data_IF_906824904364
#
_entry.id   IF_906824904364
#
_cell.length_a   1.000
_cell.length_b   1.000
_cell.length_c   1.000
_cell.angle_alpha   90.00
_cell.angle_beta   90.00
_cell.angle_gamma   90.00
#
_symmetry.space_group_name_H-M   'P 1'
#
loop_
_entity.id
_entity.type
_entity.pdbx_description
1 polymer ?
#
# COMPACT_ATOMS: atom_id res chain seq x y z
N UNK A 1 -1.60 2.72 9.67
CA UNK A 1 -0.58 3.10 8.44
C UNK A 1 0.56 4.04 9.25
N UNK A 2 1.89 3.62 8.81
CA UNK A 2 2.64 4.68 9.88
C UNK A 2 3.90 4.52 8.44
N UNK A 3 4.57 6.05 8.99
CA UNK A 3 5.71 6.65 7.42
C UNK A 3 6.26 8.25 8.08
N UNK A 4 6.76 8.15 6.66
CA UNK A 4 7.48 9.91 7.12
C UNK A 4 6.32 10.95 7.56
N UNK A 5 5.12 10.39 6.69
CA UNK A 5 3.87 11.39 7.50
C UNK A 5 3.62 11.48 8.92
N UNK A 6 4.01 10.65 9.52
CA UNK A 6 4.01 10.41 11.18
C UNK A 6 4.78 11.48 12.09
N UNK A 7 5.85 12.42 11.23
CA UNK A 7 6.76 13.23 11.68
C UNK A 7 5.69 14.54 11.91
N UNK A 8 5.11 14.79 10.60
CA UNK A 8 4.39 15.98 10.52
C UNK A 8 3.02 16.11 11.59
N UNK A 9 2.32 14.83 11.99
CA UNK A 9 1.43 14.25 12.92
C UNK A 9 0.23 15.12 12.09
N UNK A 10 -0.23 15.24 11.21
CA UNK A 10 -1.26 15.43 10.22
C UNK A 10 -1.80 15.02 9.21
N UNK A 11 -1.52 13.26 9.60
CA UNK A 11 -2.35 12.62 8.24
C UNK A 11 -1.27 12.14 7.26
N UNK A 12 -1.87 10.84 6.56
CA UNK A 12 -0.74 10.30 5.63
C UNK A 12 -0.89 10.97 4.64
N UNK A 13 -2.09 11.50 4.25
CA UNK A 13 -2.45 12.19 3.12
C UNK A 13 -1.92 14.01 3.29
N UNK A 14 -0.91 14.25 4.10
CA UNK A 14 -0.27 15.34 4.31
C UNK A 14 0.59 16.07 3.12
N UNK A 15 1.01 15.41 2.44
CA UNK A 15 1.78 15.80 1.32
C UNK A 15 0.75 15.91 0.44
N UNK A 16 -0.15 15.35 -0.18
CA UNK A 16 -1.29 15.73 -0.95
C UNK A 16 -2.12 17.08 -0.74
N UNK A 17 -1.98 16.77 0.03
CA UNK A 17 -3.44 17.85 0.77
C UNK A 17 -2.86 19.07 0.87
N UNK A 18 -1.48 19.58 1.13
CA UNK A 18 -0.60 20.80 1.36
C UNK A 18 0.92 20.96 0.07
N UNK A 19 0.21 19.78 -0.87
CA UNK A 19 0.78 19.94 -2.17
C UNK A 19 2.51 20.58 -1.73
N UNK A 20 3.01 19.41 -0.84
CA UNK A 20 4.03 19.51 -0.82
C UNK A 20 5.24 18.80 -1.75
N UNK A 21 6.14 19.93 -2.11
CA UNK A 21 7.06 19.46 -3.13
C UNK A 21 7.85 18.49 -2.43
N UNK A 22 8.82 17.76 -3.72
CA UNK A 22 9.23 16.58 -3.31
C UNK A 22 10.59 16.87 -2.63
N UNK A 23 11.16 17.95 -2.76
CA UNK A 23 12.66 18.57 -2.34
C UNK A 23 12.17 18.94 -0.91
N UNK A 24 10.97 19.50 -0.47
CA UNK A 24 10.74 19.59 1.14
C UNK A 24 10.22 19.16 2.05
N UNK A 25 9.56 17.99 1.11
CA UNK A 25 9.11 16.25 1.75
C UNK A 25 10.26 15.89 2.55
N UNK A 26 11.63 15.89 1.60
CA UNK A 26 13.14 15.37 1.67
C UNK A 26 13.26 15.54 3.17
N UNK A 27 13.11 16.32 3.87
CA UNK A 27 13.51 17.10 5.32
C UNK A 27 12.81 15.81 6.22
N UNK A 28 11.63 15.07 6.33
CA UNK A 28 11.27 13.94 7.06
C UNK A 28 11.76 13.06 6.57
N UNK A 29 12.39 12.93 5.48
CA UNK A 29 13.59 11.25 5.46
C UNK A 29 14.73 11.77 5.94
N UNK A 30 14.81 12.82 6.41
CA UNK A 30 16.67 13.65 7.15
C UNK A 30 15.72 13.56 8.37
N UNK A 31 14.97 13.37 8.76
CA UNK A 31 14.24 13.03 10.38
C UNK A 31 13.81 12.14 11.00
N UNK A 32 14.28 11.52 9.94
CA UNK A 32 13.28 9.87 10.51
C UNK A 32 13.93 9.11 11.04
N UNK A 33 13.82 8.71 12.28
CA UNK A 33 14.64 8.19 13.58
C UNK A 33 13.37 7.83 14.85
N UNK A 34 12.74 6.54 14.63
CA UNK A 34 11.93 6.08 15.35
C UNK A 34 12.52 5.39 16.34
N UNK A 35 13.20 6.43 17.11
CA UNK A 35 13.89 5.83 18.14
C UNK A 35 13.36 4.49 19.52
N UNK A 36 11.65 4.81 19.34
CA UNK A 36 10.48 4.31 20.09
C UNK A 36 9.69 3.16 19.47
N UNK A 37 10.84 2.81 18.50
CA UNK A 37 9.90 1.11 17.63
C UNK A 37 10.41 0.00 17.95
N UNK A 38 9.12 -0.52 18.48
CA UNK A 38 9.42 -1.84 19.20
C UNK A 38 8.42 -3.18 18.82
N UNK A 39 8.21 -3.27 17.85
CA UNK A 39 7.48 -4.10 17.50
C UNK A 39 7.26 -4.78 17.93
N UNK A 40 7.64 -5.60 18.66
CA UNK A 40 7.57 -7.02 19.97
C UNK A 40 6.28 -6.49 20.81
N UNK A 41 6.68 -5.34 21.65
CA UNK A 41 5.61 -4.66 22.11
C UNK A 41 4.12 -4.35 21.23
N UNK A 42 4.28 -4.12 20.20
CA UNK A 42 2.76 -3.96 19.51
C UNK A 42 2.60 -5.39 19.39
N UNK A 43 2.96 -6.53 18.80
CA UNK A 43 2.74 -7.81 18.62
C UNK A 43 1.82 -8.24 19.64
N UNK A 44 2.73 -8.15 21.02
CA UNK A 44 2.05 -8.61 22.12
C UNK A 44 0.49 -8.15 22.39
N UNK A 45 0.65 -6.69 22.36
CA UNK A 45 -0.60 -5.83 22.80
C UNK A 45 -1.60 -6.15 22.03
N UNK A 46 -1.40 -6.45 20.58
CA UNK A 46 -2.33 -6.83 19.66
C UNK A 46 -2.94 -8.27 20.00
N UNK A 47 -1.47 -9.62 20.20
CA UNK A 47 -2.17 -10.42 21.04
C UNK A 47 -3.32 -10.91 22.23
N UNK A 48 -2.88 -10.08 22.80
CA UNK A 48 -3.62 -9.59 24.02
C UNK A 48 -4.72 -9.48 24.02
N UNK A 49 -4.87 -8.29 23.08
CA UNK A 49 -6.15 -7.74 22.32
C UNK A 49 -6.44 -8.70 21.76
N UNK A 50 -6.76 -9.51 21.59
CA UNK A 50 -7.35 -11.15 20.64
C UNK A 50 -7.24 -10.88 19.40
N UNK A 51 -6.35 -10.39 19.05
CA UNK A 51 -6.15 -9.94 17.46
C UNK A 51 -5.84 -11.32 16.79
N UNK A 52 -6.12 -11.28 15.67
CA UNK A 52 -5.61 -12.59 14.93
C UNK A 52 -4.54 -12.30 14.01
N UNK A 53 -4.67 -11.59 13.04
CA UNK A 53 -3.74 -10.67 12.12
C UNK A 53 -3.15 -9.12 12.97
N UNK A 54 -1.59 -8.73 11.73
CA UNK A 54 -1.30 -7.49 11.76
C UNK A 54 -1.04 -7.19 10.49
N UNK A 55 -0.95 -5.96 9.98
CA UNK A 55 -0.98 -5.28 8.38
C UNK A 55 0.23 -4.39 8.72
N UNK A 56 1.21 -4.15 8.12
CA UNK A 56 2.04 -2.88 8.18
C UNK A 56 1.93 -2.08 6.87
N UNK A 57 2.19 -0.98 6.80
CA UNK A 57 2.26 -0.34 5.57
C UNK A 57 3.97 -0.70 5.61
N UNK A 58 3.94 -1.08 4.22
CA UNK A 58 5.40 -1.52 3.56
C UNK A 58 5.97 -0.11 2.64
N UNK A 59 5.06 0.32 1.82
CA UNK A 59 5.12 1.83 1.11
C UNK A 59 4.05 2.28 1.15
N UNK A 60 3.71 3.79 1.52
CA UNK A 60 2.79 4.43 1.47
C UNK A 60 2.70 5.40 -0.09
N UNK A 61 1.89 5.91 -0.34
CA UNK A 61 1.52 6.78 -2.05
C UNK A 61 2.83 8.01 -1.68
N UNK A 62 3.70 8.00 -0.49
CA UNK A 62 4.68 9.43 -0.59
C UNK A 62 5.96 8.03 -0.95
N UNK A 63 5.90 7.04 -1.15
CA UNK A 63 6.85 6.28 -2.08
C UNK A 63 7.83 5.89 -0.66
N UNK A 64 7.98 6.10 0.11
CA UNK A 64 9.10 5.85 1.08
C UNK A 64 8.68 4.22 1.60
N UNK A 65 9.52 3.57 1.66
CA UNK A 65 9.79 2.07 1.42
C UNK A 65 10.16 1.85 3.24
N UNK A 66 9.37 1.25 4.32
CA UNK A 66 9.97 1.11 5.49
C UNK A 66 10.59 -0.38 5.89
N UNK A 67 11.11 -1.04 4.21
CA UNK A 67 11.81 -2.10 3.94
C UNK A 67 12.96 -1.85 3.33
N UNK A 68 13.69 -2.68 2.90
CA UNK A 68 15.12 -2.41 2.64
C UNK A 68 15.07 -2.80 0.79
N UNK A 69 14.37 -2.13 0.26
CA UNK A 69 14.21 -2.39 -1.34
C UNK A 69 15.57 -1.94 -1.75
N UNK A 70 15.89 -2.75 -2.74
CA UNK A 70 16.97 -2.72 -3.78
C UNK A 70 16.37 -2.06 -5.12
N UNK A 71 15.38 -1.23 -5.06
CA UNK A 71 14.92 -0.50 -6.43
C UNK A 71 15.08 0.88 -5.77
N UNK A 72 14.86 1.29 -4.57
CA UNK A 72 14.93 2.57 -4.21
C UNK A 72 16.00 3.24 -3.17
N UNK A 73 15.93 4.15 -2.87
CA UNK A 73 17.24 4.52 -2.09
C UNK A 73 16.39 5.27 -1.22
N UNK A 74 15.10 5.73 -1.04
CA UNK A 74 14.02 6.30 -0.60
C UNK A 74 13.34 5.07 0.75
N UNK A 75 14.22 4.49 1.45
CA UNK A 75 14.23 3.74 2.18
C UNK A 75 14.55 3.95 3.92
N UNK A 76 13.99 3.20 4.55
CA UNK A 76 14.06 3.32 6.34
C UNK A 76 15.17 2.96 6.60
N UNK A 77 16.28 1.70 5.73
CA UNK A 77 17.33 1.54 5.68
C UNK A 77 18.32 2.43 5.38
N UNK A 78 18.08 3.62 4.67
CA UNK A 78 18.95 4.87 4.66
C UNK A 78 18.92 5.95 5.34
N UNK A 79 17.68 6.09 6.28
CA UNK A 79 17.29 6.76 7.40
C UNK A 79 18.40 6.82 8.89
N UNK A 80 18.31 7.82 9.13
CA UNK A 80 18.81 7.35 10.38
C UNK A 80 19.08 6.53 11.92
N UNK A 81 17.77 5.60 11.17
CA UNK A 81 17.76 4.68 12.19
C UNK A 81 18.27 3.11 11.33
N UNK A 82 18.91 3.31 10.05
CA UNK A 82 19.48 2.10 9.82
C UNK A 82 18.52 0.89 9.63
N UNK A 83 17.41 0.79 10.11
CA UNK A 83 16.29 -0.17 10.14
C UNK A 83 15.62 -0.77 9.00
N UNK A 84 15.68 -2.00 8.97
CA UNK A 84 14.52 -3.00 8.01
C UNK A 84 13.10 -2.84 9.13
N UNK A 85 12.18 -1.64 8.72
CA UNK A 85 11.45 -1.81 9.95
C UNK A 85 10.33 -2.92 9.84
N UNK A 86 10.00 -3.23 8.13
CA UNK A 86 9.25 -3.88 7.70
C UNK A 86 9.80 -5.75 7.93
N UNK A 87 11.01 -5.74 8.29
CA UNK A 87 11.38 -7.31 8.75
C UNK A 87 11.11 -7.54 9.87
N UNK A 88 11.56 -6.13 11.16
CA UNK A 88 11.30 -6.72 12.56
C UNK A 88 9.69 -7.06 12.77
N UNK A 89 8.77 -5.73 12.14
CA UNK A 89 7.28 -6.27 12.03
C UNK A 89 7.06 -7.71 12.24
N UNK A 90 7.42 -8.12 10.97
CA UNK A 90 7.03 -9.44 10.43
C UNK A 90 7.74 -10.37 11.60
N UNK A 91 8.57 -10.47 12.02
CA UNK A 91 9.14 -11.13 13.04
C UNK A 91 8.80 -11.12 14.02
N UNK A 92 8.54 -10.37 14.91
CA UNK A 92 7.16 -9.62 15.72
C UNK A 92 6.00 -10.22 15.68
N UNK A 93 5.33 -10.13 15.07
CA UNK A 93 4.09 -10.62 14.44
C UNK A 93 3.79 -12.17 14.65
N UNK A 94 4.83 -13.20 13.66
CA UNK A 94 5.13 -14.42 13.94
C UNK A 94 5.21 -14.87 15.29
N UNK A 95 6.50 -14.67 15.97
CA UNK A 95 6.71 -14.61 17.04
C UNK A 95 5.83 -15.00 18.06
N UNK A 96 4.83 -13.88 18.13
CA UNK A 96 3.46 -14.40 18.81
C UNK A 96 2.55 -14.77 18.55
N UNK A 97 2.87 -15.55 17.10
CA UNK A 97 1.74 -16.78 16.55
C UNK A 97 0.83 -16.16 16.13
N UNK A 98 0.46 -14.50 15.71
CA UNK A 98 -0.11 -13.71 15.05
C UNK A 98 0.00 -14.17 13.13
N UNK A 99 -0.64 -14.24 12.43
CA UNK A 99 -1.04 -13.56 10.90
C UNK A 99 -0.13 -12.24 10.70
N UNK A 100 0.58 -12.65 9.67
CA UNK A 100 0.93 -11.07 9.52
C UNK A 100 0.91 -10.47 8.09
N UNK A 101 0.55 -9.46 7.85
CA UNK A 101 0.86 -8.64 6.73
C UNK A 101 1.27 -7.53 6.33
N UNK A 102 1.16 -7.31 4.79
CA UNK A 102 1.77 -5.88 3.91
C UNK A 102 0.84 -5.16 3.64
N UNK A 103 0.61 -3.99 3.53
CA UNK A 103 0.12 -3.26 2.63
C UNK A 103 1.25 -2.34 1.56
N UNK A 104 0.48 -2.21 0.49
CA UNK A 104 1.30 -1.45 -0.50
C UNK A 104 0.71 -0.51 -1.00
N UNK A 105 1.21 0.15 -1.73
CA UNK A 105 0.45 1.36 -2.05
C UNK A 105 0.79 1.55 -3.66
N UNK A 106 0.30 1.24 -4.60
CA UNK A 106 0.31 1.19 -6.16
C UNK A 106 0.36 3.01 -6.62
N UNK A 107 -0.29 3.71 -5.76
CA UNK A 107 0.72 5.33 -6.13
C UNK A 107 2.12 5.41 -5.48
N UNK A 108 2.81 6.58 -5.77
CA UNK A 108 4.55 6.43 -5.48
C UNK A 108 4.62 7.94 -6.35
N UNK A 109 4.47 9.07 -5.02
CA UNK A 109 4.05 10.54 -5.32
C UNK A 109 6.12 10.75 -4.99
N UNK A 110 7.06 9.68 -4.98
CA UNK A 110 9.13 9.80 -5.34
C UNK A 110 8.88 9.62 -6.35
N UNK A 111 8.77 8.41 -7.03
CA UNK A 111 9.02 8.04 -8.11
C UNK A 111 9.31 8.88 -9.33
N UNK A 112 10.43 9.18 -9.76
CA UNK A 112 10.74 9.90 -11.33
C UNK A 112 9.64 9.37 -12.58
N UNK A 113 9.16 8.50 -12.67
CA UNK A 113 8.48 7.87 -14.21
C UNK A 113 7.04 7.42 -13.56
N UNK A 114 6.80 8.38 -12.24
CA UNK A 114 5.08 8.30 -11.86
C UNK A 114 4.30 9.39 -12.23
N UNK A 115 3.46 9.35 -12.99
CA UNK A 115 2.70 10.51 -13.58
C UNK A 115 2.29 11.74 -12.53
N UNK A 116 2.70 12.73 -12.51
CA UNK A 116 2.19 14.17 -11.94
C UNK A 116 0.87 14.32 -12.28
N UNK A 117 0.33 14.47 -13.38
CA UNK A 117 -1.22 14.72 -14.16
C UNK A 117 -1.83 13.62 -14.16
N UNK A 118 -3.11 13.23 -13.82
CA UNK A 118 -3.81 12.07 -13.96
C UNK A 118 -3.86 11.01 -12.75
N UNK A 119 -2.93 11.36 -11.59
CA UNK A 119 -2.89 11.13 -10.42
C UNK A 119 -3.96 12.23 -9.87
N UNK A 120 -5.10 11.97 -8.98
CA UNK A 120 -6.20 13.08 -8.86
C UNK A 120 -5.69 13.14 -7.10
N UNK A 121 -4.51 12.71 -7.02
CA UNK A 121 -4.38 12.67 -5.37
C UNK A 121 -2.57 12.89 -5.17
N UNK A 122 -2.05 13.22 -6.63
CA UNK A 122 -0.44 13.96 -6.45
C UNK A 122 -0.50 14.66 -6.07
N UNK A 123 0.70 15.10 -5.30
CA UNK A 123 0.78 16.60 -4.84
C UNK A 123 1.03 17.82 -6.01
N UNK A 124 1.62 17.84 -6.77
CA UNK A 124 1.84 18.37 -8.01
C UNK A 124 1.05 18.29 -9.25
N UNK A 125 -0.33 17.44 -9.24
CA UNK A 125 -1.14 17.30 -9.88
C UNK A 125 -1.48 18.11 -10.56
N UNK A 126 -1.76 19.75 -10.02
CA UNK A 126 -2.45 21.11 -11.01
C UNK A 126 -1.02 21.79 -11.32
N UNK A 127 -0.03 21.63 -10.59
CA UNK A 127 1.48 22.32 -11.08
C UNK A 127 1.87 22.27 -12.60
N UNK A 128 1.96 23.56 -13.34
CA UNK A 128 2.47 23.59 -14.32
C UNK A 128 3.99 23.51 -14.50
N UNK A 129 4.77 23.82 -13.20
CA UNK A 129 6.14 23.60 -13.24
C UNK A 129 6.12 21.67 -13.48
N UNK A 130 4.98 20.97 -13.59
CA UNK A 130 5.43 19.35 -13.07
C UNK A 130 4.60 18.65 -14.05
N UNK A 131 5.56 18.71 -15.39
CA UNK A 131 4.49 18.10 -16.46
C UNK A 131 4.91 16.50 -16.53
N UNK A 132 4.34 16.00 -16.86
CA UNK A 132 4.15 14.27 -17.41
C UNK A 132 5.17 13.88 -18.58
N UNK A 133 5.99 15.43 -19.11
CA UNK A 133 7.04 14.90 -20.44
C UNK A 133 8.16 14.73 -19.88
N UNK A 134 9.00 13.21 -20.71
CA UNK A 134 9.90 12.29 -20.34
C UNK A 134 9.52 11.57 -19.04
N UNK A 135 8.16 11.13 -18.76
CA UNK A 135 7.88 10.18 -17.77
C UNK A 135 7.79 8.85 -18.44
N UNK A 136 8.03 7.63 -17.98
CA UNK A 136 7.90 6.29 -18.59
C UNK A 136 6.92 5.34 -17.35
N UNK A 137 5.76 5.52 -17.44
CA UNK A 137 4.56 4.61 -16.59
C UNK A 137 4.94 3.25 -16.49
N UNK A 138 5.56 2.51 -17.63
CA UNK A 138 6.12 1.20 -17.74
C UNK A 138 7.35 0.84 -17.27
N UNK A 139 8.77 2.14 -17.00
CA UNK A 139 9.21 2.28 -15.98
C UNK A 139 8.91 1.69 -15.06
N UNK A 140 7.71 2.47 -14.23
CA UNK A 140 7.28 2.68 -13.31
C UNK A 140 6.73 1.57 -12.62
N UNK A 141 5.72 0.76 -13.24
CA UNK A 141 5.17 -0.48 -13.31
C UNK A 141 6.34 -1.59 -13.34
N UNK A 142 7.34 -1.30 -13.53
CA UNK A 142 8.54 -2.60 -13.45
C UNK A 142 8.80 -2.34 -12.22
N UNK A 143 9.20 -1.42 -11.81
CA UNK A 143 9.89 -0.94 -10.78
C UNK A 143 8.81 -1.06 -9.11
N UNK A 144 7.72 -0.93 -9.20
CA UNK A 144 6.53 -1.30 -8.44
C UNK A 144 6.48 -3.17 -8.42
N UNK A 145 6.30 -3.71 -9.46
CA UNK A 145 6.32 -4.99 -9.63
C UNK A 145 7.67 -6.07 -8.67
N UNK A 146 9.02 -5.01 -9.27
CA UNK A 146 9.69 -6.01 -8.61
C UNK A 146 10.07 -5.62 -6.76
N UNK A 147 9.61 -4.50 -6.20
CA UNK A 147 9.51 -4.40 -4.75
C UNK A 147 8.18 -4.88 -4.29
N UNK A 148 7.18 -5.47 -4.88
CA UNK A 148 6.00 -6.55 -4.57
C UNK A 148 6.89 -7.43 -4.57
N UNK A 149 7.75 -8.31 -5.63
CA UNK A 149 8.47 -9.28 -5.74
C UNK A 149 9.48 -9.36 -4.55
N UNK A 150 10.38 -8.44 -4.42
CA UNK A 150 10.86 -8.10 -2.85
C UNK A 150 10.16 -8.86 -1.98
N UNK A 151 9.56 -8.27 -1.72
CA UNK A 151 8.25 -7.95 -0.44
C UNK A 151 8.02 -9.73 -0.13
N UNK A 152 7.51 -10.36 -1.02
CA UNK A 152 6.85 -11.82 -1.64
C UNK A 152 8.17 -12.90 -1.51
N UNK A 153 9.70 -12.82 -1.85
CA UNK A 153 10.69 -13.41 -1.69
C UNK A 153 11.61 -13.25 -0.26
N UNK A 154 11.90 -12.04 0.46
CA UNK A 154 12.72 -12.10 1.06
C UNK A 154 12.43 -11.77 2.96
N UNK A 155 10.91 -11.54 2.85
CA UNK A 155 10.43 -11.50 4.39
C UNK A 155 9.26 -13.28 4.91
N UNK A 156 9.81 -13.74 3.79
CA UNK A 156 9.46 -15.54 4.39
C UNK A 156 7.90 -15.44 4.03
N UNK A 157 6.81 -16.03 4.57
CA UNK A 157 5.76 -16.21 4.29
C UNK A 157 5.05 -15.09 5.21
N UNK A 158 3.70 -14.35 4.19
CA UNK A 158 3.32 -13.39 3.89
C UNK A 158 1.81 -14.22 4.11
N UNK A 159 0.86 -13.89 5.58
CA UNK A 159 -0.77 -14.03 5.43
C UNK A 159 -1.68 -13.02 4.19
N UNK A 160 -1.39 -11.64 4.23
CA UNK A 160 -1.64 -10.65 3.40
C UNK A 160 -0.91 -9.96 3.11
N UNK A 161 -1.99 -9.47 1.72
CA UNK A 161 -1.25 -8.62 0.97
C UNK A 161 -2.13 -8.02 0.51
N UNK A 162 -2.17 -6.44 1.22
CA UNK A 162 -2.99 -5.32 0.91
C UNK A 162 -2.56 -4.18 -0.17
N UNK A 163 -3.18 -4.39 -1.60
CA UNK A 163 -2.70 -3.39 -2.21
C UNK A 163 -3.77 -2.22 -2.11
N UNK A 164 -3.29 -0.87 -2.51
CA UNK A 164 -3.85 0.29 -2.63
C UNK A 164 -3.27 1.17 -3.44
N UNK A 165 -3.79 1.54 -4.38
CA UNK A 165 -5.01 2.90 -4.92
C UNK A 165 -5.41 2.47 -5.58
N UNK A 166 -6.68 2.33 -6.09
CA UNK A 166 -7.63 1.81 -7.56
C UNK A 166 -8.66 3.13 -7.87
N UNK A 167 -8.13 3.99 -8.85
CA UNK A 167 -9.73 4.73 -9.24
C UNK A 167 -9.76 4.88 -10.79
N UNK A 168 -11.02 5.49 -11.04
CA UNK A 168 -10.85 6.63 -12.36
C UNK A 168 -11.25 7.82 -12.29
N UNK A 169 -10.80 8.26 -12.91
CA UNK A 169 -11.40 10.13 -13.30
C UNK A 169 -11.63 10.31 -14.56
N UNK A 170 -11.78 11.52 -14.74
CA UNK A 170 -12.04 12.15 -16.12
C UNK A 170 -10.45 12.25 -16.73
N UNK A 171 -9.44 12.28 -16.53
CA UNK A 171 -8.30 12.35 -16.91
C UNK A 171 -7.65 11.27 -17.01
N UNK A 172 -7.96 10.22 -15.82
CA UNK A 172 -7.50 8.83 -16.25
C UNK A 172 -7.74 7.14 -15.50
N UNK A 173 -7.57 5.88 -16.07
CA UNK A 173 -8.03 5.02 -15.45
C UNK A 173 -6.88 4.44 -15.10
N UNK A 174 -6.95 4.21 -13.28
CA UNK A 174 -5.60 3.72 -12.88
C UNK A 174 -6.59 2.58 -12.24
N UNK A 175 -7.02 1.45 -12.25
CA UNK A 175 -7.26 0.31 -12.38
C UNK A 175 -7.06 -0.76 -12.75
N UNK A 176 -7.29 -1.79 -12.09
CA UNK A 176 -6.76 -3.32 -13.26
C UNK A 176 -5.70 -3.30 -13.56
N UNK A 177 -5.65 -3.56 -15.72
CA UNK A 177 -5.10 -3.53 -16.05
C UNK A 177 -3.94 -2.42 -16.34
N UNK A 178 -4.43 -1.38 -15.62
CA UNK A 178 -3.66 -0.33 -15.90
C UNK A 178 -2.49 -0.40 -14.85
N UNK A 179 -2.68 -1.03 -13.75
CA UNK A 179 -1.76 -1.50 -12.71
C UNK A 179 -0.61 -2.39 -13.81
N UNK A 180 -1.20 -3.48 -14.44
CA UNK A 180 -0.60 -5.04 -14.51
C UNK A 180 -1.27 -5.98 -14.08
N UNK A 181 -2.51 -5.49 -13.21
CA UNK A 181 -2.92 -6.68 -11.96
C UNK A 181 -2.75 -7.95 -12.56
N UNK A 182 -3.28 -8.48 -13.60
CA UNK A 182 -3.08 -9.68 -14.03
C UNK A 182 -1.84 -10.48 -13.43
N UNK A 183 -0.86 -9.94 -14.10
CA UNK A 183 0.77 -10.37 -14.62
C UNK A 183 1.21 -9.99 -12.18
N UNK A 184 0.87 -9.14 -11.86
CA UNK A 184 1.35 -8.84 -10.72
C UNK A 184 0.53 -10.00 -9.67
N UNK A 185 -0.96 -10.37 -9.24
CA UNK A 185 -1.14 -11.10 -8.78
C UNK A 185 -0.65 -12.68 -9.14
N UNK A 186 -0.38 -12.61 -10.63
CA UNK A 186 -0.29 -13.92 -10.76
C UNK A 186 1.63 -14.67 -10.02
N UNK A 187 2.69 -13.42 -9.90
CA UNK A 187 3.22 -13.40 -9.62
C UNK A 187 3.04 -14.03 -8.08
N UNK A 188 2.35 -12.85 -7.38
CA UNK A 188 2.00 -13.12 -6.09
C UNK A 188 1.73 -14.44 -5.72
N UNK A 189 0.55 -15.02 -6.12
CA UNK A 189 0.41 -16.16 -5.90
C UNK A 189 1.88 -17.44 -6.27
N UNK A 190 2.37 -17.17 -7.10
CA UNK A 190 3.32 -17.95 -7.91
C UNK A 190 4.35 -18.04 -6.13
N UNK A 191 4.65 -17.01 -5.60
CA UNK A 191 5.45 -16.43 -4.94
C UNK A 191 5.02 -17.07 -3.39
N UNK A 192 3.68 -16.76 -3.27
CA UNK A 192 2.93 -16.45 -2.09
C UNK A 192 1.46 -17.38 -1.98
N UNK A 193 1.77 -18.64 -2.55
CA UNK A 193 0.47 -19.51 -2.57
C UNK A 193 -0.76 -19.63 -1.74
N UNK A 194 -0.36 -19.27 -0.39
CA UNK A 194 -1.22 -19.21 0.50
C UNK A 194 -1.69 -17.71 1.22
N UNK A 195 -1.54 -16.46 0.27
CA UNK A 195 -1.50 -14.85 0.69
C UNK A 195 -3.11 -15.28 0.02
N UNK A 196 -3.45 -14.15 1.07
CA UNK A 196 -5.06 -13.60 0.51
C UNK A 196 -4.82 -11.80 0.43
N UNK A 197 -4.88 -11.64 -0.64
CA UNK A 197 -4.81 -10.45 -1.00
C UNK A 197 -6.78 -9.79 -1.31
N UNK A 198 -6.48 -8.88 -1.11
CA UNK A 198 -7.09 -6.95 -0.89
C UNK A 198 -8.12 -7.56 -2.55
N UNK A 199 -9.27 -6.74 -2.66
CA UNK A 199 -9.66 -6.40 -4.06
C UNK A 199 -9.29 -4.75 -4.79
N UNK A 200 -8.39 -4.26 -4.31
CA UNK A 200 -8.36 -3.09 -4.40
C UNK A 200 -7.32 -2.82 -5.56
N UNK A 201 -7.15 -3.69 -6.51
CA UNK A 201 -6.23 -3.89 -7.83
C UNK A 201 -7.29 -3.39 -8.70
N UNK A 202 -8.71 -4.05 -8.14
CA UNK A 202 -9.21 -3.38 -9.50
C UNK A 202 -10.16 -2.42 -8.98
N UNK A 203 -11.08 -1.99 -7.78
CA UNK A 203 -12.00 -1.16 -7.13
C UNK A 203 -11.36 0.51 -7.39
N UNK A 204 -12.51 1.37 -8.29
CA UNK A 204 -12.27 2.63 -8.07
C UNK A 204 -12.70 2.84 -6.79
N UNK A 205 -11.90 3.69 -6.54
CA UNK A 205 -12.03 4.62 -5.17
C UNK A 205 -13.79 5.19 -5.64
N UNK A 206 -14.65 5.52 -5.72
CA UNK A 206 -15.86 5.83 -5.93
C UNK A 206 -16.42 5.67 -4.37
N UNK A 207 -16.71 6.95 -3.61
CA UNK A 207 -17.15 6.71 -2.23
C UNK A 207 -16.14 6.09 -1.23
N UNK A 208 -17.08 5.54 -0.26
CA UNK A 208 -15.94 4.92 0.51
C UNK A 208 -15.99 3.60 0.92
N UNK A 209 -16.81 2.79 -0.28
CA UNK A 209 -16.89 1.70 -0.69
C UNK A 209 -15.91 0.85 -1.57
N UNK A 210 -15.08 0.21 -1.35
CA UNK A 210 -14.60 -0.94 -1.97
C UNK A 210 -15.25 -1.82 -2.58
N UNK A 211 -16.02 -1.89 -2.68
CA UNK A 211 -17.43 -2.78 -3.10
C UNK A 211 -17.45 -3.89 -4.72
N UNK A 212 -17.68 -5.10 -4.36
CA UNK A 212 -17.72 -5.75 -5.54
C UNK A 212 -18.39 -5.06 -6.65
N UNK A 213 -17.78 -5.13 -7.85
CA UNK A 213 -18.93 -4.27 -8.86
C UNK A 213 -18.42 -5.23 -10.62
N UNK A 214 -17.89 -6.24 -10.52
CA UNK A 214 -18.12 -6.75 -11.79
C UNK A 214 -17.96 -8.25 -11.91
N UNK A 215 -17.64 -9.07 -13.02
CA UNK A 215 -17.33 -10.09 -13.19
C UNK A 215 -16.26 -10.43 -13.08
N UNK A 216 -15.73 -11.60 -12.24
CA UNK A 216 -14.69 -12.06 -11.33
C UNK A 216 -13.41 -11.94 -12.30
N UNK A 217 -12.25 -11.61 -12.10
CA UNK A 217 -11.53 -11.17 -12.58
C UNK A 217 -9.84 -11.97 -11.85
N UNK A 218 -9.11 -12.16 -12.31
CA UNK A 218 -7.83 -12.78 -11.37
C UNK A 218 -7.47 -12.05 -10.20
N UNK A 219 -7.76 -10.37 -10.54
CA UNK A 219 -6.73 -9.47 -9.53
C UNK A 219 -8.37 -8.93 -8.92
N UNK A 220 -9.35 -9.56 -8.87
CA UNK A 220 -10.29 -9.10 -7.72
C UNK A 220 -9.89 -9.43 -6.76
N UNK A 221 -8.96 -10.12 -6.25
CA UNK A 221 -8.54 -11.02 -4.68
C UNK A 221 -9.62 -11.58 -3.92
N UNK A 222 -9.37 -12.16 -2.95
CA UNK A 222 -9.74 -12.97 -1.90
C UNK A 222 -10.85 -12.22 -0.63
N UNK A 223 -10.63 -10.90 -0.74
CA UNK A 223 -12.20 -10.01 0.01
C UNK A 223 -12.22 -9.26 -0.72
N UNK A 224 -13.21 -8.40 -0.19
CA UNK A 224 -13.48 -6.96 -0.69
C UNK A 224 -12.85 -5.76 1.07
N UNK A 225 -12.72 -5.10 0.97
CA UNK A 225 -11.98 -3.88 1.49
C UNK A 225 -12.81 -2.37 1.56
N UNK A 226 -14.06 -2.59 2.49
CA UNK A 226 -14.97 -0.96 2.21
C UNK A 226 -14.28 -0.42 3.35
N UNK A 227 -14.64 1.45 2.56
CA UNK A 227 -13.57 2.03 3.40
C UNK A 227 -14.46 3.23 4.23
N UNK A 228 -14.40 3.18 5.68
CA UNK A 228 -15.36 3.89 6.54
C UNK A 228 -16.39 3.70 6.54
N UNK A 229 -16.72 2.13 6.14
CA UNK A 229 -18.63 1.84 6.37
C UNK A 229 -18.25 0.11 6.53
N UNK A 230 -19.22 -0.12 7.37
CA UNK A 230 -19.26 -1.19 8.24
C UNK A 230 -21.36 -1.58 7.62
N UNK A 231 -21.05 -2.85 6.18
CA UNK A 231 -22.19 -2.89 5.92
C UNK A 231 -22.77 -3.52 6.40
N UNK A 232 -24.34 -3.14 7.02
CA UNK A 232 -24.98 -3.70 8.04
C UNK A 232 -25.30 -5.24 7.89
N UNK A 233 -25.91 -5.63 6.35
CA UNK A 233 -26.46 -6.79 5.99
C UNK A 233 -25.21 -7.45 5.42
N UNK A 234 -23.84 -7.36 5.62
CA UNK A 234 -22.46 -7.96 4.54
C UNK A 234 -22.76 -7.40 3.33
N UNK A 235 -21.81 -8.31 2.60
CA UNK A 235 -21.72 -8.36 1.01
C UNK A 235 -21.66 -8.97 0.70
N UNK A 236 -22.47 -8.90 -0.85
CA UNK A 236 -22.97 -10.12 -1.98
C UNK A 236 -22.56 -9.68 -2.72
N UNK A 237 -22.01 -10.42 -4.10
CA UNK A 237 -21.70 -10.20 -5.09
C UNK A 237 -22.80 -10.08 -6.28
N UNK A 238 -22.68 -10.19 -7.39
CA UNK A 238 -23.94 -10.50 -8.33
C UNK A 238 -24.54 -11.09 -8.42
N UNK A 239 -24.04 -12.25 -7.52
CA UNK A 239 -25.55 -13.41 -7.86
C UNK A 239 -26.01 -13.92 -6.28
N UNK A 240 -25.67 -12.73 -5.37
CA UNK A 240 -26.08 -13.71 -4.38
C UNK A 240 -25.51 -13.91 -3.52
N UNK A 241 -23.90 -14.43 -3.44
CA UNK A 241 -23.13 -14.85 -2.52
C UNK A 241 -22.81 -13.73 -1.99
N UNK A 242 -22.40 -14.46 -0.56
CA UNK A 242 -21.65 -14.01 0.57
C UNK A 242 -20.52 -13.54 0.25
N UNK A 243 -19.81 -12.08 0.25
CA UNK A 243 -18.13 -12.57 0.08
C UNK A 243 -17.59 -12.07 1.71
N UNK A 244 -16.66 -12.46 1.94
CA UNK A 244 -15.53 -12.06 2.88
C UNK A 244 -15.14 -10.55 2.69
N UNK A 245 -15.38 -10.11 3.61
CA UNK A 245 -14.77 -8.92 3.61
C UNK A 245 -14.39 -8.35 5.07
N UNK A 246 -13.33 -7.35 4.93
CA UNK A 246 -12.75 -6.72 6.06
C UNK A 246 -12.93 -4.65 5.64
N UNK A 247 -13.61 -4.02 7.11
CA UNK A 247 -13.81 -2.80 6.78
C UNK A 247 -12.57 -2.08 7.34
N UNK A 248 -12.21 -1.02 6.23
CA UNK A 248 -10.86 -0.42 6.67
C UNK A 248 -12.05 1.14 7.65
N UNK A 249 -11.64 1.05 8.54
CA UNK A 249 -12.38 2.11 9.56
C UNK A 249 -11.21 3.35 10.01
N UNK A 250 -11.06 4.17 9.98
CA UNK A 250 -10.22 5.33 11.27
C UNK A 250 -10.90 5.90 12.29
#
# INVERSE_FOLDING_TARGET
HWGLYAIPARGEWVRSVEEIKKEDYMRYFQEFDPVDYEPQKWARAAKEAGMKYMVLTSKHHDGFCLFDSQYTDFKSTNTKCGRDLVREFLEAGRAEGLKVGLYFSLLDWYHDDYPHFGDRNHPMRFNPEYPNEGRNFDNYLTYMHNQVRELCTNYGKLDILWFDFSYEDKYNVMRGEKWRATELVNMVRALQPEVIIDNRLEVSGEGFGSLWTGDPAPFHGDFVSPEQIIPPNGIQDKNGRDMVWEACVT
#
